data_IF_444756030969
#
_entry.id   IF_444756030969
#
_cell.length_a   1.000
_cell.length_b   1.000
_cell.length_c   1.000
_cell.angle_alpha   90.00
_cell.angle_beta   90.00
_cell.angle_gamma   90.00
#
_symmetry.space_group_name_H-M   'P 1'
#
loop_
_entity.id
_entity.type
_entity.pdbx_description
1 polymer ?
#
# COMPACT_ATOMS: atom_id res chain seq x y z
N UNK A 1 45.74 23.40 4.96
CA UNK A 1 44.38 22.27 5.51
C UNK A 1 43.30 22.97 5.08
N UNK A 2 42.97 24.30 4.54
CA UNK A 2 41.91 24.63 3.74
C UNK A 2 41.01 23.99 2.39
N UNK A 3 41.82 23.61 1.82
CA UNK A 3 41.45 22.99 0.49
C UNK A 3 40.73 21.54 0.35
N UNK A 4 41.02 20.51 1.18
CA UNK A 4 40.73 19.64 1.48
C UNK A 4 39.46 19.73 2.31
N UNK A 5 38.89 20.46 3.26
CA UNK A 5 37.82 21.04 3.78
C UNK A 5 36.68 20.84 2.49
N UNK A 6 37.11 22.26 1.40
CA UNK A 6 36.28 22.57 0.56
C UNK A 6 35.95 21.38 -0.44
N UNK A 7 37.05 19.95 -0.54
CA UNK A 7 36.94 18.75 -1.49
C UNK A 7 36.19 18.10 -0.83
N UNK A 8 35.81 17.86 0.06
CA UNK A 8 35.07 16.91 0.88
C UNK A 8 33.62 17.59 1.35
N UNK A 9 33.83 18.93 1.43
CA UNK A 9 32.13 19.65 1.54
C UNK A 9 31.59 19.52 -0.02
N UNK A 10 32.29 19.57 -0.81
CA UNK A 10 31.28 19.85 -2.42
C UNK A 10 31.10 18.04 -2.92
N UNK A 11 32.15 17.08 -2.51
CA UNK A 11 31.84 15.87 -2.63
C UNK A 11 30.80 15.75 -1.65
N UNK A 12 30.40 15.52 -0.37
CA UNK A 12 29.37 15.52 0.43
C UNK A 12 27.86 16.20 -0.38
N UNK A 13 28.34 17.12 -0.53
CA UNK A 13 26.85 18.27 -1.73
C UNK A 13 26.87 17.40 -2.76
N UNK A 14 27.46 16.78 -3.91
CA UNK A 14 26.91 16.38 -4.75
C UNK A 14 26.50 14.46 -4.30
N UNK A 15 27.08 13.94 -3.42
CA UNK A 15 26.11 12.61 -2.48
C UNK A 15 24.78 12.95 -2.18
N UNK A 16 24.44 13.56 -1.51
CA UNK A 16 23.45 13.85 -0.88
C UNK A 16 22.14 14.25 -2.25
N UNK A 17 22.66 15.10 -3.07
CA UNK A 17 21.55 15.69 -4.20
C UNK A 17 21.25 14.38 -5.08
N UNK A 18 22.49 13.57 -5.39
CA UNK A 18 22.60 12.41 -6.06
C UNK A 18 21.61 11.16 -5.31
N UNK A 19 21.20 10.83 -3.37
CA UNK A 19 20.66 10.10 -2.93
C UNK A 19 19.05 10.78 -3.30
N UNK A 20 18.97 12.17 -3.01
CA UNK A 20 17.39 12.71 -2.91
C UNK A 20 16.87 12.38 -4.36
N UNK A 21 16.99 12.14 -5.35
CA UNK A 21 16.33 12.22 -6.79
C UNK A 21 16.03 10.35 -6.53
N UNK A 22 16.52 9.60 -6.21
CA UNK A 22 15.38 8.27 -5.87
C UNK A 22 14.62 7.88 -5.30
N UNK A 23 14.22 8.68 -4.30
CA UNK A 23 12.76 8.79 -3.50
C UNK A 23 11.73 9.33 -4.04
N UNK A 24 12.08 10.47 -4.41
CA UNK A 24 10.73 11.38 -4.99
C UNK A 24 10.01 10.80 -6.51
N UNK A 25 10.85 10.56 -7.13
CA UNK A 25 10.57 9.84 -8.27
C UNK A 25 9.56 8.88 -8.04
N UNK A 26 9.73 7.88 -7.21
CA UNK A 26 9.00 6.61 -6.69
C UNK A 26 7.69 7.08 -6.58
N UNK A 27 7.67 8.20 -5.78
CA UNK A 27 6.46 8.94 -5.13
C UNK A 27 5.22 9.27 -5.71
N UNK A 28 6.15 9.97 -7.02
CA UNK A 28 5.18 10.61 -7.94
C UNK A 28 4.47 9.91 -8.92
N UNK A 29 5.12 9.00 -9.55
CA UNK A 29 4.69 7.73 -9.94
C UNK A 29 4.00 6.69 -9.95
N UNK A 30 4.09 6.66 -8.22
CA UNK A 30 3.16 6.17 -7.57
C UNK A 30 1.54 6.44 -7.61
N UNK A 31 1.76 8.11 -7.14
CA UNK A 31 0.57 9.13 -7.34
C UNK A 31 -0.31 9.12 -8.40
N UNK A 32 0.52 8.89 -9.47
CA UNK A 32 0.39 9.22 -11.48
C UNK A 32 -0.37 7.84 -11.65
N UNK A 33 0.22 6.45 -11.00
CA UNK A 33 -0.63 5.37 -11.46
C UNK A 33 -1.75 4.99 -10.47
N UNK A 34 -1.96 5.76 -9.48
CA UNK A 34 -3.23 5.84 -8.44
C UNK A 34 -4.65 6.89 -9.06
N UNK A 35 -4.09 7.64 -9.19
CA UNK A 35 -4.71 8.82 -10.30
C UNK A 35 -5.57 8.12 -11.13
N UNK A 36 -4.71 7.81 -12.57
CA UNK A 36 -4.95 6.55 -13.51
C UNK A 36 -5.62 6.06 -13.63
N UNK A 37 -5.61 5.12 -12.97
CA UNK A 37 -6.44 3.85 -12.44
C UNK A 37 -7.65 4.42 -11.59
N UNK A 38 -7.87 5.33 -10.92
CA UNK A 38 -9.07 5.56 -10.62
C UNK A 38 -10.16 6.46 -11.25
N UNK A 39 -9.46 7.15 -11.96
CA UNK A 39 -10.19 8.17 -13.15
C UNK A 39 -11.60 7.72 -13.53
N UNK A 40 -11.55 6.94 -14.28
CA UNK A 40 -12.36 5.96 -14.61
C UNK A 40 -13.12 4.55 -14.24
N UNK A 41 -13.10 4.12 -12.29
CA UNK A 41 -13.01 3.02 -11.90
C UNK A 41 -14.66 3.15 -11.79
N UNK A 42 -15.48 2.66 -11.77
CA UNK A 42 -16.96 2.37 -11.06
C UNK A 42 -16.93 0.58 -10.34
N UNK A 43 -17.19 1.59 -9.01
CA UNK A 43 -17.07 0.23 -7.81
C UNK A 43 -18.44 -0.09 -8.09
N UNK A 44 -19.36 -0.04 -8.61
CA UNK A 44 -20.29 -0.66 -8.67
C UNK A 44 -21.19 -1.47 -9.72
N UNK A 45 -19.88 -1.54 -11.17
CA UNK A 45 -19.66 -2.88 -11.62
C UNK A 45 -18.82 -3.58 -11.33
N UNK A 46 -19.30 -5.03 -12.24
CA UNK A 46 -18.07 -6.29 -11.75
C UNK A 46 -17.50 -6.13 -12.25
N UNK A 47 -16.09 -6.52 -12.03
CA UNK A 47 -15.18 -6.18 -12.52
C UNK A 47 -14.70 -7.38 -13.47
N UNK A 48 -15.23 -7.75 -14.27
CA UNK A 48 -15.33 -8.41 -15.64
C UNK A 48 -15.34 -7.63 -17.01
N UNK A 49 -14.54 -8.10 -18.25
CA UNK A 49 -14.64 -7.65 -19.35
C UNK A 49 -15.70 -8.33 -20.26
N UNK A 50 -16.26 -9.76 -19.73
CA UNK A 50 -17.26 -10.52 -20.21
C UNK A 50 -18.19 -10.93 -19.04
N UNK A 51 -19.04 -10.66 -19.21
CA UNK A 51 -20.23 -10.50 -18.28
C UNK A 51 -21.08 -12.03 -17.59
N UNK A 52 -20.58 -13.04 -18.90
CA UNK A 52 -20.98 -14.63 -19.05
C UNK A 52 -20.26 -15.18 -17.43
N UNK A 53 -18.87 -14.67 -17.60
CA UNK A 53 -17.45 -15.15 -16.73
C UNK A 53 -17.82 -14.95 -15.27
N UNK A 54 -17.87 -15.89 -14.57
CA UNK A 54 -17.72 -15.60 -13.37
C UNK A 54 -16.72 -15.09 -12.25
N UNK A 55 -16.69 -14.41 -11.27
CA UNK A 55 -16.01 -13.84 -10.68
C UNK A 55 -15.47 -14.82 -9.26
N UNK A 56 -14.50 -15.14 -9.26
CA UNK A 56 -14.22 -16.29 -7.89
C UNK A 56 -13.93 -15.08 -7.27
N UNK A 57 -14.48 -15.62 -5.97
CA UNK A 57 -13.68 -15.27 -4.46
C UNK A 57 -12.93 -16.35 -3.44
N UNK A 58 -11.98 -15.82 -3.08
CA UNK A 58 -11.37 -16.95 -2.29
C UNK A 58 -11.34 -16.72 -1.48
N UNK A 59 -12.32 -16.89 -0.02
CA UNK A 59 -12.27 -16.49 1.25
C UNK A 59 -11.37 -17.19 2.19
N UNK A 60 -11.15 -16.55 3.50
CA UNK A 60 -10.17 -17.33 4.66
C UNK A 60 -10.82 -16.51 5.58
N UNK A 61 -10.90 -17.01 6.73
CA UNK A 61 -11.09 -16.51 8.18
C UNK A 61 -9.96 -16.90 9.15
N UNK A 62 -9.12 -15.80 9.63
CA UNK A 62 -8.29 -15.58 10.71
C UNK A 62 -8.47 -15.24 11.65
N UNK A 63 -8.93 -16.58 12.82
CA UNK A 63 -9.42 -16.26 13.98
C UNK A 63 -8.17 -15.64 14.50
N UNK A 64 -8.00 -14.67 15.49
CA UNK A 64 -7.42 -13.38 16.19
C UNK A 64 -7.88 -13.97 17.50
N UNK A 65 -8.96 -13.94 18.48
CA UNK A 65 -9.02 -14.43 19.47
C UNK A 65 -10.65 -14.69 19.66
N UNK A 66 -10.91 -15.56 20.24
CA UNK A 66 -12.38 -15.73 21.09
C UNK A 66 -12.92 -15.09 22.65
N UNK A 67 -13.70 -13.96 22.41
CA UNK A 67 -13.93 -12.57 22.94
C UNK A 67 -14.74 -13.64 24.44
N UNK A 68 -15.41 -14.15 24.10
CA UNK A 68 -16.43 -14.16 24.76
C UNK A 68 -17.30 -15.40 23.88
N UNK A 69 -17.89 -16.42 25.20
CA UNK A 69 -18.95 -17.56 24.52
C UNK A 69 -20.54 -17.20 25.97
N UNK A 70 -21.58 -17.19 25.34
CA UNK A 70 -22.51 -17.46 25.99
C UNK A 70 -23.12 -18.62 25.86
N UNK A 71 -23.13 -19.28 26.65
CA UNK A 71 -23.54 -20.96 27.26
C UNK A 71 -25.17 -20.72 27.30
N UNK A 72 -26.38 -19.83 27.68
CA UNK A 72 -27.45 -19.93 27.60
C UNK A 72 -28.23 -20.03 26.00
N UNK A 73 -26.99 -19.11 25.02
CA UNK A 73 -27.60 -18.87 23.34
C UNK A 73 -26.38 -19.32 22.48
N UNK A 74 -25.92 -20.38 23.29
CA UNK A 74 -24.73 -21.16 22.32
C UNK A 74 -24.03 -19.93 21.27
N UNK A 75 -23.60 -18.86 22.18
CA UNK A 75 -22.81 -17.76 20.72
C UNK A 75 -21.63 -17.59 20.94
N UNK A 76 -20.78 -17.37 20.16
CA UNK A 76 -19.54 -16.68 20.11
C UNK A 76 -19.34 -15.56 19.91
N UNK A 77 -18.35 -14.81 20.48
CA UNK A 77 -17.86 -13.29 20.51
C UNK A 77 -16.62 -13.20 20.08
N UNK A 78 -16.31 -12.75 18.57
CA UNK A 78 -14.77 -13.13 17.85
C UNK A 78 -14.93 -11.40 17.98
N UNK A 79 -13.52 -11.05 17.95
CA UNK A 79 -12.77 -9.86 17.87
C UNK A 79 -13.20 -9.72 16.25
N UNK A 80 -14.25 -8.16 15.78
CA UNK A 80 -13.47 -7.51 14.44
C UNK A 80 -11.78 -7.56 14.19
N UNK A 81 -11.74 -7.21 13.09
CA UNK A 81 -10.38 -6.56 12.54
C UNK A 81 -10.84 -4.95 12.65
#
# INVERSE_FOLDING_TARGET
MVPICFALATTLMVLMTSYRGLHAQMITDAKRLLTNLMQNYDKTFRPVLNQSEPVVVYTGLDLVSIQDFNEVDEKYRLRPF
#
